data_IF_397954229918
#
_entry.id   IF_397954229918
#
_cell.length_a   1.000
_cell.length_b   1.000
_cell.length_c   1.000
_cell.angle_alpha   90.00
_cell.angle_beta   90.00
_cell.angle_gamma   90.00
#
_symmetry.space_group_name_H-M   'P 1'
#
loop_
_entity.id
_entity.type
_entity.pdbx_description
1 polymer ?
#
# COMPACT_ATOMS: atom_id res chain seq x y z
N UNK A 1 -29.65 -2.22 37.44
CA UNK A 1 -28.26 -1.92 36.83
C UNK A 1 -27.41 -3.41 36.98
N UNK A 2 -26.93 -3.33 35.46
CA UNK A 2 -26.35 -3.00 34.53
C UNK A 2 -26.30 -3.39 33.59
N UNK A 3 -27.33 -3.10 32.20
CA UNK A 3 -26.68 -4.04 31.00
C UNK A 3 -25.23 -3.78 30.32
N UNK A 4 -24.61 -4.88 30.34
CA UNK A 4 -23.06 -4.79 30.09
C UNK A 4 -23.31 -4.62 28.16
N UNK A 5 -23.37 -3.76 27.53
CA UNK A 5 -23.05 -3.19 25.86
C UNK A 5 -21.94 -4.33 25.80
N UNK A 6 -21.98 -5.31 25.13
CA UNK A 6 -21.16 -5.80 24.64
C UNK A 6 -20.48 -4.66 23.27
N UNK A 7 -19.98 -4.22 23.39
CA UNK A 7 -19.62 -3.10 22.35
C UNK A 7 -19.00 -3.90 21.08
N UNK A 8 -18.80 -4.05 20.47
CA UNK A 8 -18.84 -4.83 19.18
C UNK A 8 -17.69 -3.97 18.54
N UNK A 9 -16.52 -4.06 18.70
CA UNK A 9 -15.67 -3.46 18.38
C UNK A 9 -15.83 -3.27 16.77
N UNK A 10 -16.31 -2.55 16.19
CA UNK A 10 -16.35 -2.50 14.38
C UNK A 10 -15.29 -2.29 13.65
N UNK A 11 -14.71 -3.64 13.45
CA UNK A 11 -13.42 -3.21 12.30
C UNK A 11 -12.89 -2.39 11.50
N UNK A 12 -13.59 -1.16 11.57
CA UNK A 12 -13.89 0.38 9.97
C UNK A 12 -13.50 0.73 10.59
N UNK A 13 -11.82 1.10 11.59
CA UNK A 13 -10.76 1.60 11.52
C UNK A 13 -9.86 2.04 10.17
N UNK A 14 -10.19 3.00 9.50
CA UNK A 14 -9.83 2.68 8.32
C UNK A 14 -9.20 4.68 8.40
N UNK A 15 -7.40 4.22 8.54
CA UNK A 15 -6.50 5.11 9.46
C UNK A 15 -6.35 5.23 7.71
N UNK A 16 -6.78 7.08 7.12
CA UNK A 16 -6.26 7.55 5.81
C UNK A 16 -5.14 8.41 6.29
N UNK A 17 -3.90 8.01 5.27
CA UNK A 17 -2.47 8.57 5.47
C UNK A 17 -2.40 9.69 4.17
N UNK A 18 -1.35 10.76 4.62
CA UNK A 18 -1.31 11.23 3.65
C UNK A 18 -0.42 10.79 3.07
N UNK A 19 0.34 10.64 1.80
CA UNK A 19 1.41 10.01 1.01
C UNK A 19 2.64 10.89 0.41
N UNK A 20 3.68 10.83 0.75
CA UNK A 20 4.78 11.64 -0.07
C UNK A 20 5.61 10.55 -0.69
N UNK A 21 6.12 10.89 -2.52
CA UNK A 21 6.63 10.00 -3.10
C UNK A 21 7.82 10.10 -2.54
N UNK A 22 8.94 8.88 -2.26
CA UNK A 22 10.46 9.20 -1.68
C UNK A 22 10.93 9.05 -3.25
N UNK A 23 10.61 7.60 -3.65
CA UNK A 23 11.60 7.24 -5.02
C UNK A 23 10.85 6.37 -5.86
N UNK A 24 11.14 6.38 -6.88
CA UNK A 24 10.87 5.29 -8.12
C UNK A 24 11.77 4.66 -8.56
N UNK A 25 11.79 3.08 -8.76
CA UNK A 25 12.77 2.82 -9.58
C UNK A 25 12.14 1.76 -10.73
N UNK A 26 12.36 2.06 -11.86
CA UNK A 26 11.62 1.65 -13.40
C UNK A 26 11.66 -0.19 -13.31
N UNK A 27 12.93 -0.59 -12.69
CA UNK A 27 13.48 -1.67 -13.23
C UNK A 27 13.99 -1.98 -14.45
N UNK A 28 13.91 -3.25 -14.89
CA UNK A 28 14.60 -3.27 -16.60
C UNK A 28 13.49 -3.87 -17.46
N UNK A 29 12.21 -3.81 -16.72
CA UNK A 29 11.03 -4.36 -17.91
C UNK A 29 10.68 -2.61 -18.76
N UNK A 30 10.81 -2.31 -19.77
CA UNK A 30 10.50 -1.36 -20.18
C UNK A 30 9.09 -0.93 -20.56
N UNK A 31 8.59 -2.38 -20.35
CA UNK A 31 6.97 -2.41 -20.80
C UNK A 31 6.37 -1.63 -19.19
N UNK A 32 7.37 -1.89 -18.16
CA UNK A 32 6.20 -1.27 -17.34
C UNK A 32 6.67 -0.35 -16.56
N UNK A 33 7.12 0.83 -17.41
CA UNK A 33 7.74 2.51 -16.72
C UNK A 33 6.58 2.74 -17.20
N UNK A 34 5.45 2.81 -17.73
CA UNK A 34 4.37 3.60 -17.80
C UNK A 34 3.79 3.17 -16.87
N UNK A 35 3.31 2.09 -16.17
CA UNK A 35 2.87 2.14 -14.76
C UNK A 35 3.50 2.58 -13.82
N UNK A 36 4.57 2.61 -13.63
CA UNK A 36 5.32 3.09 -12.56
C UNK A 36 4.77 4.65 -12.68
N UNK A 37 5.02 5.55 -13.52
CA UNK A 37 4.62 6.52 -14.06
C UNK A 37 3.63 7.25 -13.40
N UNK A 38 2.48 6.04 -13.89
CA UNK A 38 1.14 6.04 -13.33
C UNK A 38 0.31 5.74 -11.76
N UNK A 39 1.69 5.36 -10.98
CA UNK A 39 1.55 5.28 -10.03
C UNK A 39 1.98 6.44 -9.25
N UNK A 40 3.42 6.74 -9.55
CA UNK A 40 4.30 8.13 -8.99
C UNK A 40 3.11 9.18 -8.89
N UNK A 41 2.13 9.34 -9.91
CA UNK A 41 1.08 10.59 -9.76
C UNK A 41 0.48 10.77 -8.94
N UNK A 42 0.56 9.78 -7.91
CA UNK A 42 -0.36 9.64 -6.28
C UNK A 42 0.80 10.52 -5.55
N UNK A 43 1.65 11.05 -5.71
CA UNK A 43 2.46 11.78 -4.88
C UNK A 43 1.34 12.76 -4.18
N UNK A 44 1.32 13.25 -2.84
CA UNK A 44 0.92 13.70 -2.03
C UNK A 44 -0.81 13.59 -2.08
N UNK A 45 -0.95 12.27 -2.33
CA UNK A 45 -2.92 11.68 -2.25
C UNK A 45 -2.90 11.70 -1.53
N UNK A 46 -4.51 11.10 -0.71
CA UNK A 46 -4.78 10.59 0.41
C UNK A 46 -4.37 9.21 0.06
N UNK A 47 -3.71 7.95 1.21
CA UNK A 47 -3.86 6.94 0.76
C UNK A 47 -4.64 6.28 2.04
N UNK A 48 -5.97 4.92 1.68
CA UNK A 48 -6.16 4.35 2.64
C UNK A 48 -5.64 3.16 2.66
N UNK A 49 -5.67 1.95 3.24
CA UNK A 49 -4.99 0.56 3.14
C UNK A 49 -5.82 0.15 4.47
N UNK A 50 -5.97 -1.20 3.98
CA UNK A 50 -6.19 -2.22 4.72
C UNK A 50 -5.90 -3.79 4.44
N UNK A 51 -6.29 -5.02 5.40
CA UNK A 51 -5.55 -6.02 4.73
C UNK A 51 -6.35 -6.31 3.58
N UNK A 52 -7.55 -6.12 3.24
CA UNK A 52 -8.35 -6.24 2.01
C UNK A 52 -8.49 -5.00 0.97
N UNK A 53 -7.86 -4.00 0.76
CA UNK A 53 -7.78 -3.22 -0.03
C UNK A 53 -6.79 -1.80 0.29
N UNK A 54 -6.50 -1.18 -0.86
CA UNK A 54 -5.76 -0.27 -1.57
C UNK A 54 -6.64 0.85 -2.06
N UNK A 55 -6.61 1.70 -1.59
CA UNK A 55 -7.22 3.12 -2.30
C UNK A 55 -6.33 4.28 -2.07
N UNK A 56 -6.28 5.12 -3.30
CA UNK A 56 -5.16 6.12 -3.17
C UNK A 56 -6.56 7.09 -4.54
N UNK A 57 -6.24 8.57 -3.50
CA UNK A 57 -7.35 9.43 -3.83
C UNK A 57 -6.30 10.67 -4.26
N UNK A 58 -6.34 11.08 -5.23
CA UNK A 58 -5.87 12.71 -5.16
C UNK A 58 -6.52 13.43 -6.49
N UNK A 59 -6.83 14.64 -5.87
CA UNK A 59 -7.41 15.36 -6.89
C UNK A 59 -9.10 14.53 -7.17
N UNK A 60 -9.06 14.52 -8.25
CA UNK A 60 -10.55 13.80 -8.90
C UNK A 60 -10.27 12.53 -9.61
N UNK A 61 -8.82 11.94 -9.50
CA UNK A 61 -8.31 10.66 -9.72
C UNK A 61 -8.52 9.32 -8.40
N UNK A 62 -9.20 8.34 -8.66
CA UNK A 62 -8.93 7.63 -7.25
C UNK A 62 -8.67 6.34 -8.29
N UNK A 63 -7.38 5.19 -7.49
CA UNK A 63 -7.03 4.03 -7.56
C UNK A 63 -7.11 3.22 -6.41
N UNK A 64 -8.22 2.21 -7.27
CA UNK A 64 -9.03 1.42 -5.67
C UNK A 64 -8.52 -0.29 -6.16
N UNK A 65 -7.91 -1.02 -5.47
CA UNK A 65 -8.11 -2.32 -5.70
C UNK A 65 -8.39 -2.99 -4.09
N UNK A 66 -8.56 -4.28 -4.93
CA UNK A 66 -8.96 -5.35 -3.11
C UNK A 66 -8.03 -5.91 -3.32
N UNK A 67 -6.91 -6.27 -1.81
CA UNK A 67 -5.86 -6.78 -1.96
C UNK A 67 -5.80 -8.15 -1.32
N UNK A 68 -5.07 -9.22 -1.39
CA UNK A 68 -5.15 -10.27 -0.39
C UNK A 68 -4.18 -10.50 -0.12
N UNK A 69 -3.86 -11.18 1.00
CA UNK A 69 -2.07 -11.26 1.75
C UNK A 69 -1.63 -12.25 0.71
N UNK A 70 -0.41 -12.33 0.85
CA UNK A 70 0.32 -13.13 -0.33
C UNK A 70 1.59 -13.51 0.87
N UNK A 71 2.37 -12.61 1.41
CA UNK A 71 3.71 -13.18 2.40
C UNK A 71 3.31 -11.95 3.52
N UNK A 72 3.87 -12.71 4.66
CA UNK A 72 4.29 -11.88 6.20
C UNK A 72 5.43 -12.42 6.60
N UNK A 73 6.60 -11.73 6.42
CA UNK A 73 7.46 -12.11 7.07
C UNK A 73 7.65 -11.14 8.97
N UNK A 74 8.68 -11.24 9.47
CA UNK A 74 8.86 -10.27 10.50
C UNK A 74 9.13 -8.65 10.66
N UNK A 75 9.70 -8.58 9.81
CA UNK A 75 9.58 -7.35 9.31
C UNK A 75 8.39 -6.74 8.39
N UNK A 76 7.76 -7.62 7.29
CA UNK A 76 7.22 -6.67 6.39
C UNK A 76 5.92 -7.54 6.03
N UNK A 77 4.77 -7.08 5.95
CA UNK A 77 3.75 -7.55 5.37
C UNK A 77 3.24 -7.20 3.59
N UNK A 78 3.04 -8.36 2.73
CA UNK A 78 2.96 -8.18 1.43
C UNK A 78 1.61 -8.55 0.88
N UNK A 79 1.03 -7.71 0.27
CA UNK A 79 -0.37 -7.83 -0.75
C UNK A 79 -0.10 -8.14 -1.94
N UNK A 80 -1.17 -8.74 -2.50
CA UNK A 80 -1.13 -8.47 -3.79
C UNK A 80 -2.78 -7.91 -4.54
N UNK A 81 -2.31 -6.93 -5.10
CA UNK A 81 -3.31 -5.77 -5.49
C UNK A 81 -3.04 -6.90 -7.56
N UNK A 82 -4.63 -6.06 -7.97
CA UNK A 82 -4.67 -5.93 -9.05
C UNK A 82 -5.50 -4.83 -10.86
N UNK A 83 -4.45 -4.32 -11.20
CA UNK A 83 -4.94 -3.45 -11.86
C UNK A 83 -6.20 -3.71 -12.21
N UNK A 84 -7.05 -2.93 -13.44
CA UNK A 84 -7.95 -3.15 -14.42
C UNK A 84 -8.20 -4.25 -15.27
N UNK A 85 -7.04 -3.53 -15.64
CA UNK A 85 -6.78 -5.30 -17.21
C UNK A 85 -6.17 -6.23 -16.17
N UNK A 86 -6.43 -6.56 -15.25
CA UNK A 86 -5.84 -7.55 -14.72
C UNK A 86 -4.76 -7.75 -14.38
N UNK A 87 -3.52 -7.00 -14.29
CA UNK A 87 -2.20 -7.53 -13.92
C UNK A 87 -2.10 -7.09 -13.10
N UNK A 88 -1.41 -8.18 -11.88
CA UNK A 88 -1.22 -8.17 -10.71
C UNK A 88 0.00 -7.06 -10.10
N UNK A 89 0.01 -7.03 -9.18
CA UNK A 89 1.76 -5.86 -8.38
C UNK A 89 1.10 -6.11 -7.21
N UNK A 90 2.40 -6.09 -6.17
CA UNK A 90 2.98 -6.35 -4.77
C UNK A 90 2.34 -4.34 -4.31
N UNK A 91 1.92 -4.82 -3.17
CA UNK A 91 2.15 -3.45 -2.17
C UNK A 91 2.53 -4.03 -0.83
N UNK A 92 3.77 -3.32 -0.10
CA UNK A 92 4.67 -3.97 0.65
C UNK A 92 4.47 -2.80 1.62
N UNK A 93 4.59 -2.96 3.21
CA UNK A 93 4.56 -2.66 4.09
C UNK A 93 5.31 -3.01 5.41
N UNK A 94 6.16 -2.12 6.40
CA UNK A 94 6.75 -2.60 7.56
C UNK A 94 5.69 -3.06 8.32
N UNK A 95 5.67 -4.61 8.94
CA UNK A 95 5.15 -4.96 10.23
C UNK A 95 5.32 -4.44 11.66
N UNK A 96 4.46 -4.79 12.21
CA UNK A 96 4.66 -3.99 13.69
C UNK A 96 5.93 -3.94 14.31
N UNK A 97 6.70 -5.45 13.93
CA UNK A 97 7.90 -5.41 14.85
C UNK A 97 9.08 -4.49 14.41
N UNK A 98 9.11 -4.15 12.86
CA UNK A 98 9.78 -3.04 12.06
C UNK A 98 9.59 -1.57 13.14
N UNK A 99 8.09 -1.22 13.64
CA UNK A 99 8.18 -0.12 14.25
C UNK A 99 8.54 -0.46 15.56
N UNK A 100 8.52 -1.63 16.08
CA UNK A 100 9.13 -1.48 17.43
C UNK A 100 10.38 -1.62 17.93
N UNK A 101 10.68 -1.75 16.76
CA UNK A 101 12.62 -1.59 16.35
C UNK A 101 13.49 -0.52 16.02
N UNK A 102 12.51 0.15 15.98
CA UNK A 102 12.64 1.95 14.92
C UNK A 102 14.18 1.61 13.83
N UNK A 103 13.59 0.83 13.00
CA UNK A 103 13.98 0.37 12.13
C UNK A 103 14.31 1.23 10.49
N UNK A 104 12.79 2.32 11.06
CA UNK A 104 12.86 3.38 9.42
C UNK A 104 11.41 3.91 9.74
N UNK A 105 11.44 4.93 9.09
CA UNK A 105 10.11 5.33 8.33
C UNK A 105 8.69 4.45 8.16
N UNK A 106 7.90 5.23 8.21
CA UNK A 106 6.68 3.93 8.41
C UNK A 106 6.00 4.60 6.41
N UNK A 107 6.85 3.39 5.13
CA UNK A 107 6.19 3.69 4.27
C UNK A 107 5.72 2.50 3.74
N UNK A 108 5.09 2.50 1.99
CA UNK A 108 4.67 1.48 1.37
C UNK A 108 5.08 1.91 0.13
N UNK A 109 5.21 0.65 -0.05
CA UNK A 109 5.86 0.21 -1.43
C UNK A 109 5.30 -0.40 -2.49
N UNK A 110 4.56 0.27 -3.83
CA UNK A 110 4.09 -0.52 -4.59
C UNK A 110 4.96 -0.96 -6.05
N UNK A 111 5.04 -2.10 -6.04
CA UNK A 111 5.87 -3.25 -7.19
C UNK A 111 5.47 -3.76 -7.99
N UNK A 112 6.44 -3.92 -9.17
CA UNK A 112 5.73 -5.19 -9.84
C UNK A 112 5.87 -6.51 -9.39
N UNK A 113 4.91 -7.82 -9.58
CA UNK A 113 5.16 -8.90 -9.31
C UNK A 113 6.73 -9.48 -9.90
N UNK A 114 7.15 -8.82 -10.72
CA UNK A 114 8.85 -9.83 -11.35
C UNK A 114 9.75 -8.53 -10.22
N UNK A 115 10.90 -9.51 -9.99
CA UNK A 115 11.71 -9.30 -9.51
C UNK A 115 12.74 -8.21 -10.02
N UNK A 116 12.97 -7.88 -11.34
CA UNK A 116 13.27 -6.95 -11.95
C UNK A 116 12.39 -6.21 -12.85
N UNK A 117 11.30 -5.80 -12.38
CA UNK A 117 9.86 -4.68 -12.76
C UNK A 117 10.07 -3.22 -11.79
N UNK A 118 9.52 -2.56 -11.99
CA UNK A 118 8.98 -1.12 -11.49
C UNK A 118 9.01 -1.82 -10.05
N UNK A 119 9.05 -0.50 -8.84
CA UNK A 119 8.86 -0.42 -7.84
C UNK A 119 8.61 1.46 -7.22
N UNK A 120 7.63 1.93 -6.80
CA UNK A 120 7.13 3.33 -6.36
C UNK A 120 7.31 2.72 -4.94
N UNK A 121 7.91 4.15 -4.09
CA UNK A 121 8.07 4.06 -2.34
C UNK A 121 7.56 5.35 -2.32
N UNK A 122 6.60 5.14 -0.95
CA UNK A 122 6.18 6.10 -0.39
C UNK A 122 6.28 6.77 0.74
N UNK A 123 5.88 7.69 1.51
CA UNK A 123 6.40 7.85 2.99
C UNK A 123 4.82 7.74 3.52
N UNK A 124 4.37 7.17 4.50
CA UNK A 124 2.95 7.72 4.77
C UNK A 124 3.24 8.50 5.94
N UNK A 125 2.41 9.40 6.03
CA UNK A 125 2.32 10.83 6.90
C UNK A 125 1.11 10.99 7.79
#
# INVERSE_FOLDING_TARGET
MEKYVDIQIKSNYHLSHCIVLIRTNYGSRLSEHDICERIAKYDNAECTISDNYLKLSRDNDIFETKLAVFEEDSLTKTWLGKYENGTAFRVVRPNTLYRENNLGDEYITIASTYHNGYAVHFLLQ
#
